data_IF_550787035830
#
_entry.id   IF_550787035830
#
_cell.length_a   1.000
_cell.length_b   1.000
_cell.length_c   1.000
_cell.angle_alpha   90.00
_cell.angle_beta   90.00
_cell.angle_gamma   90.00
#
_symmetry.space_group_name_H-M   'P 1'
#
loop_
_entity.id
_entity.type
_entity.pdbx_description
1 polymer ?
#
# COMPACT_ATOMS: atom_id res chain seq x y z
N UNK A 1 -37.70 54.39 -40.36
CA UNK A 1 -36.57 52.94 -39.65
C UNK A 1 -35.92 53.85 -38.44
N UNK A 2 -35.79 54.97 -37.67
CA UNK A 2 -35.38 55.68 -36.73
C UNK A 2 -36.41 55.29 -35.75
N UNK A 3 -37.46 54.83 -36.02
CA UNK A 3 -38.81 54.81 -34.61
C UNK A 3 -38.37 52.72 -34.35
N UNK A 4 -37.97 52.33 -35.07
CA UNK A 4 -38.03 51.18 -34.94
C UNK A 4 -37.21 50.48 -34.23
N UNK A 5 -35.89 51.23 -33.10
CA UNK A 5 -35.00 51.16 -32.84
C UNK A 5 -35.24 51.26 -30.84
N UNK A 6 -36.01 52.01 -30.82
CA UNK A 6 -36.62 52.67 -29.41
C UNK A 6 -37.29 51.06 -28.60
N UNK A 7 -37.62 50.29 -29.01
CA UNK A 7 -38.54 49.16 -28.29
C UNK A 7 -38.06 47.98 -28.51
N UNK A 8 -36.30 47.51 -28.38
CA UNK A 8 -35.60 46.53 -28.68
C UNK A 8 -35.22 46.96 -26.91
N UNK A 9 -35.83 45.68 -26.31
CA UNK A 9 -35.24 45.75 -24.72
C UNK A 9 -34.19 44.88 -24.97
N UNK A 10 -32.53 45.99 -24.82
CA UNK A 10 -31.58 45.79 -24.92
C UNK A 10 -31.61 45.02 -23.33
N UNK A 11 -31.16 43.64 -22.70
CA UNK A 11 -30.96 43.20 -21.50
C UNK A 11 -30.41 44.18 -21.00
N UNK A 12 -30.45 44.71 -19.36
CA UNK A 12 -29.99 45.89 -18.84
C UNK A 12 -28.57 45.72 -18.83
N UNK A 13 -27.89 46.92 -18.71
CA UNK A 13 -26.15 46.12 -18.50
C UNK A 13 -25.76 45.63 -17.27
N UNK A 14 -26.44 45.83 -16.69
CA UNK A 14 -26.61 45.00 -15.30
C UNK A 14 -26.89 43.65 -15.35
N UNK A 15 -27.72 43.09 -16.06
CA UNK A 15 -27.17 41.91 -16.22
C UNK A 15 -26.18 41.31 -17.22
N UNK A 16 -25.28 41.97 -17.88
CA UNK A 16 -24.76 41.33 -18.87
C UNK A 16 -23.22 41.45 -17.41
N UNK A 17 -22.93 42.55 -16.50
CA UNK A 17 -22.08 42.73 -15.68
C UNK A 17 -22.07 41.33 -14.66
N UNK A 18 -23.33 41.17 -14.00
CA UNK A 18 -23.84 39.67 -13.16
C UNK A 18 -22.87 38.69 -14.28
N UNK A 19 -23.78 38.57 -15.30
CA UNK A 19 -23.41 37.53 -16.20
C UNK A 19 -21.47 36.94 -15.95
N UNK A 20 -21.06 38.21 -16.95
CA UNK A 20 -19.43 38.09 -16.86
C UNK A 20 -18.76 38.18 -15.30
N UNK A 21 -19.05 38.07 -14.12
CA UNK A 21 -19.11 38.82 -12.97
C UNK A 21 -19.16 36.74 -12.17
N UNK A 22 -20.38 36.08 -12.54
CA UNK A 22 -20.61 34.92 -12.85
C UNK A 22 -19.66 33.82 -13.19
N UNK A 23 -19.04 34.51 -14.54
CA UNK A 23 -18.45 33.91 -15.18
C UNK A 23 -17.00 33.93 -15.08
N UNK A 24 -16.31 34.77 -14.65
CA UNK A 24 -15.53 35.19 -14.19
C UNK A 24 -15.17 34.31 -12.68
N UNK A 25 -15.77 34.19 -11.80
CA UNK A 25 -16.17 33.71 -10.57
C UNK A 25 -15.93 31.80 -10.55
N UNK A 26 -16.47 31.52 -11.47
CA UNK A 26 -16.47 30.28 -12.16
C UNK A 26 -15.09 29.62 -12.63
N UNK A 27 -15.02 30.68 -13.49
CA UNK A 27 -13.44 30.60 -14.12
C UNK A 27 -12.26 30.48 -13.03
N UNK A 28 -12.55 31.23 -11.99
CA UNK A 28 -11.73 31.45 -10.97
C UNK A 28 -11.55 30.77 -10.41
N UNK A 29 -12.93 29.39 -9.99
CA UNK A 29 -13.04 28.35 -9.10
C UNK A 29 -12.18 27.23 -9.55
N UNK A 30 -12.27 26.59 -11.21
CA UNK A 30 -12.04 26.24 -12.29
C UNK A 30 -10.50 26.00 -11.77
N UNK A 31 -10.34 27.47 -11.65
CA UNK A 31 -8.48 27.75 -11.38
C UNK A 31 -7.69 27.09 -10.42
N UNK A 32 -8.43 27.84 -8.97
CA UNK A 32 -8.12 27.04 -7.81
C UNK A 32 -8.32 25.62 -7.84
N UNK A 33 -9.41 24.75 -8.01
CA UNK A 33 -8.97 23.45 -8.15
C UNK A 33 -8.31 22.35 -8.35
N UNK A 34 -8.25 23.26 -10.25
CA UNK A 34 -7.44 22.58 -11.09
C UNK A 34 -5.54 22.81 -10.35
N UNK A 35 -5.12 24.04 -9.78
CA UNK A 35 -3.81 24.17 -9.35
C UNK A 35 -4.01 23.36 -7.84
N UNK A 36 -5.06 23.18 -7.33
CA UNK A 36 -5.34 22.21 -6.04
C UNK A 36 -4.79 20.92 -6.50
N UNK A 37 -5.82 20.48 -7.75
CA UNK A 37 -5.39 18.64 -8.14
C UNK A 37 -3.59 18.51 -8.55
N UNK A 38 -3.43 19.47 -9.37
CA UNK A 38 -2.01 19.69 -9.84
C UNK A 38 -1.28 19.82 -8.94
N UNK A 39 -1.33 20.06 -7.60
CA UNK A 39 -0.03 20.04 -6.13
C UNK A 39 -0.59 18.82 -5.65
N UNK A 40 -1.79 18.12 -5.68
CA UNK A 40 -1.94 16.93 -4.27
C UNK A 40 -1.33 15.78 -5.95
N UNK A 41 -1.49 15.60 -7.40
CA UNK A 41 -0.64 15.08 -8.23
C UNK A 41 1.29 15.00 -7.81
N UNK A 42 1.57 15.93 -7.86
CA UNK A 42 2.87 16.17 -7.57
C UNK A 42 3.11 15.33 -6.05
N UNK A 43 2.50 15.91 -5.13
CA UNK A 43 3.10 15.33 -3.77
C UNK A 43 2.47 13.60 -4.14
N UNK A 44 1.69 13.06 -4.88
CA UNK A 44 1.47 11.43 -4.51
C UNK A 44 2.81 11.18 -5.46
N UNK A 45 3.21 11.84 -7.03
CA UNK A 45 4.46 11.74 -7.54
C UNK A 45 5.83 11.28 -6.99
N UNK A 46 5.57 12.31 -5.61
CA UNK A 46 7.08 12.33 -4.88
C UNK A 46 6.83 11.43 -4.11
N UNK A 47 5.91 11.01 -3.40
CA UNK A 47 5.66 9.82 -2.29
C UNK A 47 5.57 8.67 -2.92
N UNK A 48 5.57 8.64 -3.99
CA UNK A 48 6.07 7.00 -4.74
C UNK A 48 7.40 6.70 -5.24
N UNK A 49 7.55 7.83 -5.37
CA UNK A 49 9.49 8.14 -5.68
C UNK A 49 10.21 7.65 -4.17
N UNK A 50 9.75 8.38 -3.26
CA UNK A 50 10.21 7.98 -1.62
C UNK A 50 9.86 6.26 -1.30
N UNK A 51 9.20 5.90 -2.04
CA UNK A 51 8.42 4.66 -1.31
C UNK A 51 9.28 3.47 -2.34
N UNK A 52 9.21 4.04 -4.05
CA UNK A 52 10.47 2.86 -4.34
C UNK A 52 11.40 2.79 -4.06
N UNK A 53 12.39 3.98 -3.70
CA UNK A 53 13.62 4.24 -3.06
C UNK A 53 13.74 3.33 -1.74
N UNK A 54 12.35 3.12 -0.79
CA UNK A 54 12.75 2.24 0.22
C UNK A 54 13.07 1.01 0.01
N UNK A 55 11.85 0.39 -1.13
CA UNK A 55 11.79 -0.88 -1.50
C UNK A 55 13.07 -1.15 -2.38
N UNK A 56 13.07 -0.25 -3.40
CA UNK A 56 14.69 -0.59 -3.87
C UNK A 56 16.15 -1.18 -2.79
N UNK A 57 15.57 -0.47 -1.52
CA UNK A 57 16.80 -0.43 -0.43
C UNK A 57 16.63 -1.91 0.36
N UNK A 58 15.37 -2.10 0.65
CA UNK A 58 14.83 -3.12 1.14
C UNK A 58 15.10 -4.24 0.16
N UNK A 59 15.23 -4.56 -0.85
CA UNK A 59 15.58 -5.50 -1.71
C UNK A 59 17.22 -6.09 -2.02
N UNK A 60 17.79 -4.68 -2.19
CA UNK A 60 19.02 -4.53 -2.20
C UNK A 60 19.76 -5.43 -0.95
N UNK A 61 19.35 -5.30 0.15
CA UNK A 61 19.89 -5.17 1.69
C UNK A 61 19.03 -7.00 1.79
N UNK A 62 18.08 -7.74 1.41
CA UNK A 62 17.27 -8.91 1.42
C UNK A 62 18.30 -9.78 0.78
N UNK A 63 18.87 -9.52 -0.52
CA UNK A 63 19.89 -10.27 -1.02
C UNK A 63 20.95 -10.40 -0.85
N UNK A 64 21.51 -9.31 0.12
CA UNK A 64 23.03 -9.31 0.99
C UNK A 64 23.13 -10.54 2.07
N UNK A 65 21.84 -10.63 2.79
CA UNK A 65 21.50 -11.64 3.47
C UNK A 65 22.28 -12.83 3.37
N UNK A 66 23.01 -14.30 4.51
CA UNK A 66 23.52 -15.09 3.89
C UNK A 66 23.05 -16.06 4.43
N UNK A 67 21.57 -16.19 5.20
CA UNK A 67 21.21 -17.24 6.08
C UNK A 67 19.79 -17.02 6.23
N UNK A 68 18.97 -17.49 6.44
CA UNK A 68 17.62 -17.22 6.79
C UNK A 68 17.14 -16.51 7.74
N UNK A 69 17.97 -16.87 9.03
CA UNK A 69 18.04 -16.00 10.33
C UNK A 69 18.95 -14.45 10.02
N UNK A 70 19.61 -14.30 9.19
CA UNK A 70 19.55 -12.80 9.40
C UNK A 70 18.78 -12.06 8.16
N UNK A 71 18.13 -12.91 7.13
CA UNK A 71 16.98 -12.33 6.58
C UNK A 71 16.28 -11.71 7.45
N UNK A 72 15.77 -12.81 8.15
CA UNK A 72 14.10 -12.81 9.21
C UNK A 72 14.17 -11.27 10.00
N UNK A 73 16.01 -11.63 11.00
CA UNK A 73 16.38 -10.52 11.26
C UNK A 73 16.07 -9.00 10.54
N UNK A 74 16.81 -9.14 9.66
CA UNK A 74 16.71 -8.06 8.45
C UNK A 74 15.17 -7.69 8.23
N UNK A 75 14.43 -8.13 7.80
CA UNK A 75 13.04 -7.80 7.87
C UNK A 75 12.19 -7.67 8.98
N UNK A 76 12.44 -8.19 9.96
CA UNK A 76 11.78 -7.83 11.15
C UNK A 76 12.64 -6.33 11.75
N UNK A 77 13.54 -6.32 11.37
CA UNK A 77 14.13 -4.99 12.66
C UNK A 77 14.86 -3.87 11.53
N UNK A 78 15.45 -4.35 10.54
CA UNK A 78 16.19 -3.28 9.32
C UNK A 78 15.04 -2.70 8.39
N UNK A 79 14.29 -3.27 8.03
CA UNK A 79 13.38 -3.19 6.97
C UNK A 79 12.07 -2.39 7.29
N UNK A 80 11.47 -2.32 8.87
CA UNK A 80 10.92 -1.91 9.68
C UNK A 80 11.50 -0.25 9.36
N UNK A 81 12.44 -0.07 9.55
CA UNK A 81 13.07 1.41 9.06
C UNK A 81 13.35 2.07 8.05
N UNK A 82 13.51 1.23 7.61
CA UNK A 82 13.87 1.40 6.00
C UNK A 82 12.41 1.96 5.30
N UNK A 83 11.17 0.78 4.95
CA UNK A 83 9.83 1.20 4.99
C UNK A 83 9.30 2.34 5.52
N UNK A 84 9.61 2.74 6.99
CA UNK A 84 9.15 3.62 7.76
C UNK A 84 7.49 2.87 8.45
N UNK A 85 7.32 1.74 8.59
CA UNK A 85 6.28 1.32 9.03
C UNK A 85 6.32 1.05 10.85
N UNK A 86 5.23 0.87 11.00
CA UNK A 86 5.78 0.60 12.45
C UNK A 86 6.06 -0.60 13.14
N UNK A 87 5.41 -1.68 12.79
CA UNK A 87 5.95 -3.60 12.72
C UNK A 87 6.02 -4.32 11.52
N UNK A 88 7.07 -5.39 11.19
CA UNK A 88 6.88 -6.36 10.91
C UNK A 88 6.92 -7.41 11.10
N UNK A 89 5.58 -8.55 10.90
CA UNK A 89 5.88 -9.51 11.50
C UNK A 89 5.82 -10.77 10.21
N UNK A 90 6.19 -12.03 10.29
CA UNK A 90 6.80 -12.80 9.14
C UNK A 90 6.12 -13.79 9.97
N UNK A 91 5.49 -14.79 8.94
CA UNK A 91 4.08 -15.92 9.20
C UNK A 91 4.98 -17.08 8.31
N UNK A 92 5.24 -18.14 8.70
CA UNK A 92 6.18 -18.82 7.86
C UNK A 92 5.34 -20.75 8.25
N UNK A 93 5.67 -21.21 7.23
CA UNK A 93 5.51 -22.81 7.46
C UNK A 93 6.33 -23.38 8.54
N UNK A 94 5.98 -23.88 9.48
CA UNK A 94 6.45 -24.91 10.63
C UNK A 94 7.08 -25.90 10.03
N UNK A 95 6.89 -26.60 8.70
CA UNK A 95 8.03 -28.09 8.63
C UNK A 95 8.91 -27.63 8.02
N UNK A 96 8.91 -26.29 7.51
CA UNK A 96 10.34 -25.64 6.71
C UNK A 96 11.07 -25.03 7.86
N UNK A 97 10.49 -24.39 8.79
CA UNK A 97 11.23 -23.26 9.43
C UNK A 97 11.01 -23.23 11.01
N UNK A 98 10.78 -24.73 11.43
CA UNK A 98 10.45 -24.98 12.70
C UNK A 98 12.67 -24.97 13.58
N UNK A 99 13.26 -24.64 12.72
CA UNK A 99 14.48 -24.59 13.53
C UNK A 99 14.87 -23.16 13.86
N UNK A 100 14.67 -22.85 13.43
CA UNK A 100 14.38 -20.75 13.40
C UNK A 100 13.81 -20.13 14.35
N UNK A 101 14.16 -19.87 15.44
CA UNK A 101 13.98 -18.99 16.84
C UNK A 101 14.20 -17.60 16.21
N UNK A 102 13.19 -17.12 15.98
CA UNK A 102 13.11 -15.68 15.65
C UNK A 102 11.49 -14.52 16.43
N UNK A 103 11.98 -13.69 17.71
CA UNK A 103 11.10 -13.35 18.32
C UNK A 103 9.62 -12.70 17.19
N UNK A 104 10.04 -12.22 16.13
CA UNK A 104 8.67 -11.62 15.07
C UNK A 104 8.62 -12.56 14.00
N UNK A 105 8.68 -13.99 14.04
CA UNK A 105 8.50 -15.09 13.57
C UNK A 105 7.02 -15.87 14.03
N UNK A 106 6.21 -15.74 13.17
CA UNK A 106 5.18 -17.15 13.63
C UNK A 106 5.15 -18.28 12.76
N UNK A 107 5.16 -19.43 13.25
CA UNK A 107 5.26 -20.87 12.94
C UNK A 107 3.88 -21.04 12.47
N UNK A 108 2.99 -21.60 10.98
CA UNK A 108 1.80 -21.79 11.02
C UNK A 108 1.37 -23.46 10.20
N UNK A 109 0.86 -24.51 10.13
CA UNK A 109 0.74 -25.19 9.53
C UNK A 109 0.45 -24.66 7.54
N UNK A 110 0.50 -25.87 6.66
CA UNK A 110 0.45 -25.21 5.90
C UNK A 110 -1.28 -25.09 5.31
N UNK A 111 -1.94 -25.78 6.01
CA UNK A 111 -3.48 -25.87 6.02
C UNK A 111 -3.66 -24.08 6.46
N UNK A 112 -3.14 -23.61 7.29
CA UNK A 112 -3.68 -22.35 8.12
C UNK A 112 -3.24 -21.71 7.14
N UNK A 113 -1.40 -21.47 6.62
CA UNK A 113 -1.49 -20.44 5.91
C UNK A 113 -1.97 -20.28 4.42
N UNK A 114 -2.59 -21.53 3.64
CA UNK A 114 -3.47 -21.12 2.42
C UNK A 114 -4.48 -21.10 2.73
N UNK A 115 -5.12 -21.32 3.69
CA UNK A 115 -6.80 -20.92 3.87
C UNK A 115 -6.77 -19.82 4.16
N UNK A 116 -5.46 -18.98 5.25
CA UNK A 116 -5.10 -17.06 5.44
C UNK A 116 -5.31 -16.81 3.91
N UNK A 117 -4.55 -16.68 2.94
CA UNK A 117 -3.92 -16.37 1.86
C UNK A 117 -5.14 -16.24 0.70
N UNK A 118 -6.12 -17.52 0.68
CA UNK A 118 -7.32 -17.51 -0.05
C UNK A 118 -8.25 -16.49 0.77
N UNK A 119 -8.66 -16.45 2.03
CA UNK A 119 -9.28 -15.36 2.33
C UNK A 119 -8.94 -13.90 2.50
N UNK A 120 -7.72 -13.91 2.16
CA UNK A 120 -7.33 -12.51 2.38
C UNK A 120 -7.69 -12.29 0.79
N UNK A 121 -7.34 -12.89 -0.43
CA UNK A 121 -7.79 -12.79 -2.03
C UNK A 121 -6.62 -12.59 -2.32
N UNK A 122 -5.43 -13.15 -1.55
CA UNK A 122 -4.31 -13.68 -2.59
C UNK A 122 -4.23 -15.23 -3.22
N UNK A 123 -3.37 -14.36 -4.68
CA UNK A 123 -3.78 -15.43 -5.61
C UNK A 123 -2.23 -15.56 -6.38
N UNK A 124 -2.44 -16.46 -7.37
CA UNK A 124 -0.81 -16.80 -8.42
C UNK A 124 -0.81 -15.41 -8.89
N UNK A 125 -0.06 -14.39 -8.91
CA UNK A 125 -0.12 -13.51 -9.57
C UNK A 125 -0.78 -11.97 -9.07
N UNK A 126 -1.04 -12.18 -8.07
CA UNK A 126 -1.43 -11.05 -6.97
C UNK A 126 -0.98 -11.43 -5.71
N UNK A 127 -0.11 -11.18 -5.30
CA UNK A 127 0.85 -11.41 -4.08
C UNK A 127 0.69 -10.72 -3.07
N UNK A 128 0.15 -9.85 -3.40
CA UNK A 128 0.31 -8.59 -2.27
C UNK A 128 -1.35 -7.97 -2.00
N UNK A 129 -1.74 -7.72 -0.66
CA UNK A 129 -2.96 -7.24 -0.47
C UNK A 129 -2.97 -6.01 0.29
N UNK A 130 -3.46 -4.78 0.32
CA UNK A 130 -3.59 -3.54 1.23
C UNK A 130 -4.74 -4.00 1.50
N UNK A 131 -4.81 -3.23 3.01
CA UNK A 131 -5.89 -3.25 3.97
C UNK A 131 -5.87 -2.27 4.79
N UNK A 132 -7.73 -1.46 5.17
CA UNK A 132 -7.82 -0.26 6.17
C UNK A 132 -8.40 -0.88 6.89
N UNK A 133 -7.61 -1.82 8.43
CA UNK A 133 -8.15 -1.91 9.58
C UNK A 133 -8.89 -0.95 10.82
N UNK A 134 -8.52 0.33 10.41
CA UNK A 134 -9.13 0.94 11.31
C UNK A 134 -10.75 0.86 11.61
N UNK A 135 -11.91 0.48 10.83
CA UNK A 135 -13.43 0.57 11.03
C UNK A 135 -13.02 -1.05 11.05
N UNK A 136 -12.33 -1.96 10.89
CA UNK A 136 -12.99 -3.56 11.25
C UNK A 136 -13.64 -3.87 12.23
N UNK A 137 -14.54 -4.26 12.96
CA UNK A 137 -14.94 -4.99 14.01
C UNK A 137 -13.96 -6.54 13.92
N UNK A 138 -13.36 -6.09 14.94
CA UNK A 138 -13.15 -8.19 15.45
C UNK A 138 -13.14 -9.46 14.42
N UNK A 139 -12.80 -9.46 13.64
CA UNK A 139 -13.42 -10.52 12.33
C UNK A 139 -12.36 -12.30 13.08
N UNK A 140 -12.80 -13.69 13.12
CA UNK A 140 -12.27 -14.50 13.10
C UNK A 140 -11.30 -14.63 12.58
N UNK A 141 -10.61 -13.92 11.46
CA UNK A 141 -9.34 -13.64 10.70
C UNK A 141 -8.15 -13.23 11.60
N UNK A 142 -8.30 -12.91 12.62
CA UNK A 142 -7.51 -12.31 14.10
C UNK A 142 -6.68 -13.27 14.59
N UNK A 143 -7.25 -14.58 14.73
CA UNK A 143 -7.02 -15.92 15.30
C UNK A 143 -5.41 -16.04 14.74
N UNK A 144 -4.89 -15.90 13.48
CA UNK A 144 -3.73 -16.51 12.95
C UNK A 144 -2.40 -15.52 13.46
N UNK A 145 -2.80 -14.12 13.80
CA UNK A 145 -2.29 -12.68 13.53
C UNK A 145 -2.50 -12.07 15.15
N UNK A 146 -1.64 -11.82 16.34
CA UNK A 146 -2.25 -10.85 16.98
C UNK A 146 -1.75 -9.15 16.11
N UNK A 147 -2.71 -8.60 15.99
CA UNK A 147 -2.48 -7.24 15.63
C UNK A 147 -1.86 -6.15 16.70
N UNK A 148 -1.32 -5.20 16.67
CA UNK A 148 -0.91 -4.06 17.42
C UNK A 148 -2.03 -3.10 17.52
N UNK A 149 -3.04 -2.84 18.45
CA UNK A 149 -4.09 -1.80 18.89
C UNK A 149 -4.07 -0.97 18.30
N UNK A 150 -2.91 -0.43 17.81
CA UNK A 150 -2.78 0.57 17.63
C UNK A 150 -2.89 0.73 15.97
N UNK A 151 -2.87 -0.34 15.19
CA UNK A 151 -2.78 -0.78 14.05
C UNK A 151 -3.83 -0.15 12.87
N UNK A 152 -3.79 0.59 11.89
CA UNK A 152 -4.97 1.34 11.02
C UNK A 152 -4.93 1.04 9.64
N UNK A 153 -3.77 0.72 9.20
CA UNK A 153 -3.61 0.13 7.92
C UNK A 153 -2.45 -0.88 7.76
N UNK A 154 -2.50 -1.69 6.98
CA UNK A 154 -1.95 -2.98 6.45
C UNK A 154 -1.45 -3.65 5.38
N UNK A 155 -0.22 -4.10 5.08
CA UNK A 155 -0.11 -4.75 4.03
C UNK A 155 0.54 -6.26 3.93
N UNK A 156 -0.28 -7.20 3.09
CA UNK A 156 -0.20 -8.76 3.64
C UNK A 156 0.66 -8.59 2.26
N UNK A 157 2.06 -9.53 2.28
CA UNK A 157 2.83 -10.17 1.05
C UNK A 157 3.07 -11.06 1.35
N UNK A 158 2.50 -12.19 0.52
CA UNK A 158 2.97 -13.50 0.45
C UNK A 158 3.98 -13.96 0.04
N UNK A 159 4.98 -14.98 0.56
CA UNK A 159 6.34 -15.60 0.50
C UNK A 159 6.20 -17.03 -0.01
N UNK A 160 6.59 -17.38 -1.37
CA UNK A 160 6.45 -18.57 -2.10
C UNK A 160 7.62 -18.62 -2.20
N UNK A 161 7.61 -20.35 -2.06
CA UNK A 161 8.58 -21.30 -2.95
C UNK A 161 8.49 -22.18 -3.65
N UNK A 162 8.69 -22.55 -4.97
CA UNK A 162 8.49 -23.31 -5.66
C UNK A 162 7.26 -23.18 -6.34
N UNK A 163 6.93 -21.60 -6.41
CA UNK A 163 5.52 -21.34 -6.71
C UNK A 163 4.23 -21.81 -5.78
N UNK A 164 4.92 -22.18 -4.14
CA UNK A 164 3.76 -22.75 -3.43
C UNK A 164 3.70 -22.18 -2.25
N UNK A 165 2.77 -22.01 -1.75
CA UNK A 165 2.71 -20.22 -0.61
C UNK A 165 3.43 -21.12 0.39
N UNK A 166 4.04 -20.39 0.72
CA UNK A 166 5.00 -20.87 2.52
C UNK A 166 4.88 -20.24 3.45
N UNK A 167 4.27 -18.74 3.72
CA UNK A 167 4.44 -17.74 4.35
C UNK A 167 4.08 -16.61 3.68
N UNK A 168 4.00 -15.52 4.65
CA UNK A 168 3.66 -14.07 4.10
C UNK A 168 4.27 -13.07 5.28
N UNK A 169 4.41 -12.08 4.73
CA UNK A 169 5.12 -10.64 5.39
C UNK A 169 3.74 -10.02 6.07
N UNK A 170 3.64 -9.69 6.81
CA UNK A 170 2.36 -8.46 7.48
C UNK A 170 3.47 -7.34 7.93
N UNK A 171 2.99 -6.17 7.14
CA UNK A 171 3.50 -4.84 7.63
C UNK A 171 2.28 -4.25 7.94
N UNK A 172 2.57 -3.68 9.36
CA UNK A 172 1.43 -3.05 10.00
C UNK A 172 1.72 -1.61 10.20
N UNK A 173 0.68 -0.18 9.66
CA UNK A 173 1.12 0.76 10.39
C UNK A 173 0.06 1.69 11.38
N UNK A 174 0.25 2.75 11.87
CA UNK A 174 -0.39 3.01 12.80
C UNK A 174 -1.05 4.73 11.61
N UNK A 175 -0.80 4.73 10.93
CA UNK A 175 -1.57 5.93 9.33
C UNK A 175 -2.61 4.63 9.09
N UNK A 176 -3.39 5.56 8.55
CA UNK A 176 -4.45 4.48 7.02
C UNK A 176 -4.12 5.11 6.25
N UNK A 177 -3.28 6.17 5.73
CA UNK A 177 -2.84 6.47 4.68
C UNK A 177 -1.55 5.35 4.10
N UNK A 178 -1.01 4.93 4.87
CA UNK A 178 0.34 4.18 4.84
C UNK A 178 0.30 3.12 3.41
N UNK A 179 -0.61 2.22 3.72
CA UNK A 179 -1.73 0.95 3.40
C UNK A 179 -2.92 1.55 2.67
N UNK A 180 -3.25 2.07 1.74
CA UNK A 180 -4.58 2.36 1.09
C UNK A 180 -4.85 1.95 0.23
N UNK A 181 -6.02 0.77 -0.49
CA UNK A 181 -6.85 0.41 -0.45
C UNK A 181 -6.08 0.26 -2.45
N UNK A 182 -6.37 1.96 -2.62
CA UNK A 182 -6.52 2.80 -4.16
C UNK A 182 -4.99 2.88 -4.01
N UNK A 183 -3.91 2.37 -3.32
CA UNK A 183 -2.44 2.51 -4.34
C UNK A 183 -2.29 1.08 -5.26
N UNK A 184 -1.00 1.65 -5.91
CA UNK A 184 -0.24 0.29 -6.39
C UNK A 184 0.56 -0.86 -5.70
N UNK A 185 0.05 -1.68 -6.13
CA UNK A 185 1.27 -2.99 -5.07
C UNK A 185 1.77 -3.42 -6.21
N UNK A 186 2.61 -2.83 -7.33
CA UNK A 186 3.44 -3.39 -7.86
C UNK A 186 4.87 -3.47 -7.49
N UNK A 187 5.45 -2.61 -6.91
CA UNK A 187 6.98 -2.71 -6.06
C UNK A 187 6.65 -3.09 -4.68
N UNK A 188 5.52 -3.60 -3.83
CA UNK A 188 5.32 -4.28 -2.63
C UNK A 188 5.62 -5.86 -3.67
N UNK A 189 5.20 -5.98 -4.72
CA UNK A 189 4.53 -7.67 -5.09
C UNK A 189 6.39 -7.52 -5.68
N UNK A 190 6.79 -6.73 -6.28
CA UNK A 190 8.15 -7.01 -6.76
C UNK A 190 9.21 -7.55 -5.76
N UNK A 191 8.96 -6.56 -4.19
CA UNK A 191 9.44 -7.25 -3.07
C UNK A 191 9.20 -8.65 -2.71
N UNK A 192 8.10 -8.88 -2.81
CA UNK A 192 7.35 -10.27 -2.72
C UNK A 192 8.26 -11.52 -3.41
N UNK A 193 8.30 -10.66 -4.60
CA UNK A 193 9.25 -11.96 -5.79
C UNK A 193 10.40 -11.88 -5.50
N UNK A 194 11.47 -10.78 -5.04
CA UNK A 194 12.74 -11.17 -5.34
C UNK A 194 12.58 -11.86 -3.23
N UNK A 195 12.14 -11.62 -2.52
CA UNK A 195 12.54 -12.06 -1.04
C UNK A 195 11.82 -13.61 -1.30
N UNK A 196 11.15 -14.01 -1.84
CA UNK A 196 11.04 -15.56 -2.17
C UNK A 196 11.45 -16.11 -2.67
N UNK A 197 12.44 -15.30 -3.86
CA UNK A 197 13.34 -16.01 -4.84
C UNK A 197 14.35 -16.35 -3.71
N UNK A 198 14.60 -14.87 -3.28
CA UNK A 198 16.05 -15.27 -2.15
C UNK A 198 15.72 -16.15 -1.20
N UNK A 199 14.83 -16.74 -0.57
CA UNK A 199 14.77 -17.54 0.62
C UNK A 199 14.63 -18.62 -0.11
N UNK A 200 14.12 -19.02 -1.21
CA UNK A 200 13.92 -20.18 -1.69
C UNK A 200 15.68 -20.52 -2.00
N UNK A 201 16.91 -19.60 -2.55
CA UNK A 201 17.84 -20.02 -2.64
C UNK A 201 18.77 -20.09 -1.51
N UNK A 202 18.64 -20.27 -0.29
CA UNK A 202 18.59 -19.77 1.21
C UNK A 202 18.37 -21.51 1.46
N UNK A 203 17.16 -22.20 1.25
CA UNK A 203 16.48 -23.19 2.00
C UNK A 203 17.63 -24.34 1.19
N UNK A 204 17.95 -23.88 -0.18
CA UNK A 204 18.39 -25.52 -1.47
C UNK A 204 19.71 -24.97 -1.73
N UNK A 205 20.61 -24.19 -1.00
CA UNK A 205 21.49 -24.36 -1.04
C UNK A 205 22.68 -25.24 0.35
#
# INVERSE_FOLDING_TARGET
>A
VLALIKDSDFPDEENLIDIRNVFLKKLGEKVEKLKSTNSQIIQHAYENQLGIKKIHKCCLETIETKDIDTLFQFLCLKATEILGVDTIKIVVNDDIFSNFNTENCIFKSDEEITKFVQKVGITKGKNVRLKNVANEKKRESEQLITREESTKSEAIISLSIHNKFKGFILLESASESTFSVDQSTDYLEFFSQITSKHLESLIYK
#
